data_IF_676264479659
#
_entry.id   IF_676264479659
#
_cell.length_a   1.000
_cell.length_b   1.000
_cell.length_c   1.000
_cell.angle_alpha   90.00
_cell.angle_beta   90.00
_cell.angle_gamma   90.00
#
_symmetry.space_group_name_H-M   'P 1'
#
loop_
_entity.id
_entity.type
_entity.pdbx_description
1 polymer ?
#
# COMPACT_ATOMS: atom_id res chain seq x y z
N UNK A 1 20.87 16.63 -2.84
CA UNK A 1 19.20 16.36 -2.68
C UNK A 1 18.05 16.48 -1.56
N UNK A 2 17.10 17.14 -1.80
CA UNK A 2 16.38 17.39 -0.80
C UNK A 2 15.93 16.07 -0.05
N UNK A 3 15.42 15.86 1.65
CA UNK A 3 15.43 14.99 1.81
C UNK A 3 13.60 14.38 1.76
N UNK A 4 13.11 15.50 1.63
CA UNK A 4 11.63 15.14 0.94
C UNK A 4 11.79 14.54 -0.07
N UNK A 5 12.27 15.11 -1.21
CA UNK A 5 12.15 14.03 -2.33
C UNK A 5 12.90 13.23 -2.90
N UNK A 6 14.32 12.43 -1.98
CA UNK A 6 14.86 11.16 -1.59
C UNK A 6 13.45 10.10 -0.88
N UNK A 7 13.04 10.87 0.08
CA UNK A 7 11.90 9.36 0.43
C UNK A 7 10.64 9.43 -0.85
N UNK A 8 10.60 10.22 -1.54
CA UNK A 8 9.09 9.93 -2.27
C UNK A 8 9.94 9.47 -3.57
N UNK A 9 10.52 9.27 -3.87
CA UNK A 9 11.89 8.88 -4.86
C UNK A 9 11.66 6.99 -4.19
N UNK A 10 12.39 6.85 -3.15
CA UNK A 10 12.57 5.92 -2.55
C UNK A 10 11.43 5.21 -2.36
N UNK A 11 9.64 5.76 -1.80
CA UNK A 11 8.39 5.24 -1.58
C UNK A 11 7.93 4.34 -3.18
N UNK A 12 7.81 5.65 -4.33
CA UNK A 12 7.80 4.74 -5.51
C UNK A 12 8.25 3.80 -6.20
N UNK A 13 10.06 4.23 -5.89
CA UNK A 13 10.80 2.68 -6.24
C UNK A 13 10.70 1.71 -5.94
N UNK A 14 10.13 1.84 -4.75
CA UNK A 14 10.18 0.43 -3.62
C UNK A 14 8.26 -0.26 -4.24
N UNK A 15 7.50 0.50 -4.56
CA UNK A 15 6.10 0.40 -5.36
C UNK A 15 6.55 -0.24 -6.60
N UNK A 16 7.35 0.29 -7.56
CA UNK A 16 7.69 0.36 -9.24
C UNK A 16 8.31 -1.14 -8.93
N UNK A 17 9.53 -1.20 -8.21
CA UNK A 17 10.25 -2.27 -7.84
C UNK A 17 9.21 -4.17 -7.48
N UNK A 18 8.24 -3.79 -6.86
CA UNK A 18 7.29 -4.75 -6.74
C UNK A 18 6.10 -4.79 -7.78
N UNK A 19 5.47 -3.56 -8.26
CA UNK A 19 4.76 -4.00 -9.69
C UNK A 19 5.96 -4.96 -10.56
N UNK A 20 6.78 -4.47 -10.88
CA UNK A 20 7.87 -5.72 -11.44
C UNK A 20 8.18 -6.70 -10.78
N UNK A 21 7.95 -6.82 -9.66
CA UNK A 21 8.28 -8.47 -9.13
C UNK A 21 6.57 -8.95 -9.61
N UNK A 22 5.62 -8.80 -9.06
CA UNK A 22 4.45 -9.24 -9.50
C UNK A 22 4.19 -10.08 -11.26
N UNK A 23 4.65 -9.08 -12.36
CA UNK A 23 4.55 -9.43 -13.48
C UNK A 23 5.66 -10.03 -13.51
N UNK A 24 7.39 -10.13 -12.89
CA UNK A 24 7.73 -11.07 -13.29
C UNK A 24 7.32 -12.40 -13.18
N UNK A 25 6.69 -12.30 -12.08
CA UNK A 25 6.23 -13.49 -11.31
C UNK A 25 4.99 -14.01 -11.70
N UNK A 26 4.41 -13.60 -12.29
CA UNK A 26 3.18 -13.68 -13.51
C UNK A 26 3.72 -14.70 -14.86
N UNK A 27 5.21 -14.08 -15.33
CA UNK A 27 5.91 -15.11 -16.29
C UNK A 27 6.13 -16.64 -16.07
N UNK A 28 5.85 -16.64 -14.85
CA UNK A 28 6.19 -18.39 -14.38
C UNK A 28 5.29 -19.62 -14.72
N UNK A 29 5.31 -20.22 -15.60
CA UNK A 29 3.93 -21.38 -15.31
C UNK A 29 3.71 -21.90 -13.87
N UNK A 30 2.68 -22.36 -14.25
CA UNK A 30 2.06 -23.12 -12.40
C UNK A 30 2.74 -24.21 -13.08
N UNK A 31 3.03 -24.26 -11.16
CA UNK A 31 3.62 -25.99 -10.64
C UNK A 31 2.45 -26.84 -11.00
N UNK A 32 2.85 -27.78 -11.72
CA UNK A 32 1.93 -29.46 -11.83
C UNK A 32 0.52 -29.04 -11.70
N UNK A 33 -0.32 -28.94 -12.72
CA UNK A 33 -1.90 -29.50 -12.99
C UNK A 33 -2.76 -30.21 -12.36
N UNK A 34 -2.36 -30.48 -10.45
CA UNK A 34 -2.88 -31.42 -9.75
C UNK A 34 -3.93 -30.69 -8.91
N UNK A 35 -5.28 -31.09 -8.89
CA UNK A 35 -6.48 -30.76 -8.28
C UNK A 35 -6.71 -31.09 -7.03
N UNK A 36 -5.00 -31.04 -6.47
CA UNK A 36 -4.89 -30.77 -4.61
C UNK A 36 -5.39 -29.15 -4.29
N UNK A 37 -6.04 -29.51 -3.15
CA UNK A 37 -6.92 -28.04 -2.57
C UNK A 37 -5.37 -27.48 -1.56
N UNK A 38 -4.92 -28.32 -1.18
CA UNK A 38 -3.58 -27.11 -0.89
C UNK A 38 -2.83 -26.65 -1.87
N UNK A 39 -2.59 -26.93 -3.15
CA UNK A 39 -2.04 -25.87 -4.33
C UNK A 39 -3.07 -25.10 -4.35
N UNK A 40 -4.43 -25.19 -4.65
CA UNK A 40 -5.51 -23.65 -4.87
C UNK A 40 -5.55 -23.00 -3.27
N UNK A 41 -4.87 -23.63 -1.81
CA UNK A 41 -5.32 -22.36 -1.07
C UNK A 41 -3.78 -22.07 -0.96
N UNK A 42 -2.85 -22.33 -1.46
CA UNK A 42 -1.38 -22.16 -1.62
C UNK A 42 -1.30 -20.55 -2.35
N UNK A 43 -1.85 -21.11 -3.95
CA UNK A 43 -2.48 -20.10 -5.03
C UNK A 43 -3.27 -18.90 -4.36
N UNK A 44 -4.33 -19.32 -3.49
CA UNK A 44 -5.36 -18.03 -3.28
C UNK A 44 -4.41 -17.64 -2.03
N UNK A 45 -3.90 -17.82 -1.42
CA UNK A 45 -3.20 -17.13 -0.02
C UNK A 45 -1.64 -16.11 -0.75
N UNK A 46 -1.08 -16.63 -1.67
CA UNK A 46 -0.22 -16.24 -2.32
C UNK A 46 -0.74 -14.70 -2.99
N UNK A 47 -1.94 -14.83 -3.72
CA UNK A 47 -2.37 -13.66 -4.46
C UNK A 47 -2.87 -12.86 -3.75
N UNK A 48 -3.61 -13.23 -2.38
CA UNK A 48 -4.19 -12.32 -1.43
C UNK A 48 -3.04 -11.42 -0.98
N UNK A 49 -1.58 -12.38 -0.75
CA UNK A 49 -0.35 -11.52 -0.11
C UNK A 49 -0.15 -10.57 -1.05
N UNK A 50 0.06 -11.26 -1.97
CA UNK A 50 0.79 -10.21 -3.21
C UNK A 50 -0.30 -8.93 -3.30
N UNK A 51 -1.30 -9.01 -3.56
CA UNK A 51 -2.40 -7.57 -3.93
C UNK A 51 -2.62 -7.10 -2.79
N UNK A 52 -2.38 -7.58 -1.69
CA UNK A 52 -2.94 -6.84 -0.40
C UNK A 52 -1.33 -5.59 0.03
N UNK A 53 -0.30 -6.46 -0.50
CA UNK A 53 1.34 -5.75 -0.21
C UNK A 53 1.05 -4.49 -1.60
N UNK A 54 0.84 -4.73 -2.14
CA UNK A 54 0.79 -3.83 -3.54
C UNK A 54 0.01 -2.27 -3.10
N UNK A 55 -1.64 -2.93 -2.60
CA UNK A 55 -2.45 -1.59 -1.82
C UNK A 55 -1.13 -0.86 -1.10
N UNK A 56 -0.81 -1.75 0.22
CA UNK A 56 -0.30 -0.64 1.16
C UNK A 56 0.66 -0.13 0.62
N UNK A 57 1.98 -0.69 -0.29
CA UNK A 57 2.73 0.29 -0.80
C UNK A 57 2.49 1.31 -1.67
N UNK A 58 1.35 0.93 -2.83
CA UNK A 58 1.47 2.22 -3.48
C UNK A 58 0.12 3.39 -2.53
N UNK A 59 -0.46 3.03 -1.54
CA UNK A 59 -0.88 4.12 -0.32
C UNK A 59 -0.04 4.91 0.15
N UNK A 60 0.92 3.76 0.41
CA UNK A 60 2.13 4.81 0.77
C UNK A 60 2.85 6.05 0.36
N UNK A 61 2.84 5.03 -0.85
CA UNK A 61 3.77 5.95 -2.30
C UNK A 61 3.08 7.22 -2.72
N UNK A 62 1.84 7.38 -2.68
CA UNK A 62 0.80 8.28 -3.34
C UNK A 62 0.61 9.00 -1.95
N UNK A 63 0.64 8.87 -0.45
CA UNK A 63 0.78 9.55 0.39
C UNK A 63 1.96 10.48 0.80
N UNK A 64 3.04 9.85 0.46
CA UNK A 64 4.50 10.45 0.58
C UNK A 64 4.71 11.16 -0.14
N UNK A 65 3.76 11.68 -1.60
CA UNK A 65 3.69 12.41 -2.81
C UNK A 65 3.07 13.45 -2.02
N UNK A 66 1.94 13.33 -1.96
CA UNK A 66 0.85 14.11 -1.34
C UNK A 66 0.72 15.10 0.01
N UNK A 67 1.70 14.28 1.15
CA UNK A 67 2.65 14.90 1.98
C UNK A 67 3.38 16.11 1.42
N UNK A 68 4.17 16.17 0.43
CA UNK A 68 5.23 16.73 -0.02
C UNK A 68 4.53 18.29 -0.53
N UNK A 69 3.56 17.65 -1.49
CA UNK A 69 3.17 18.73 -2.25
C UNK A 69 2.07 19.66 -1.40
N UNK A 70 1.50 19.09 -0.48
CA UNK A 70 0.11 20.18 0.14
C UNK A 70 0.97 20.61 1.44
N UNK A 71 1.21 21.91 1.27
CA UNK A 71 2.44 22.58 2.62
C UNK A 71 1.20 23.21 3.85
N UNK A 72 0.03 22.86 3.73
CA UNK A 72 -1.06 23.13 4.58
C UNK A 72 -1.14 22.13 5.56
N UNK A 73 -0.51 20.77 5.24
CA UNK A 73 -0.72 19.73 6.01
C UNK A 73 0.46 19.18 7.25
N UNK A 74 1.61 20.41 7.21
CA UNK A 74 3.24 20.32 7.79
C UNK A 74 3.43 21.27 8.44
N UNK A 75 2.56 22.36 9.02
CA UNK A 75 2.26 23.19 10.12
C UNK A 75 0.83 23.56 10.47
N UNK A 76 0.50 23.74 11.71
CA UNK A 76 -0.66 23.80 12.44
C UNK A 76 -0.57 25.41 12.59
N UNK A 77 -0.92 26.22 12.84
CA UNK A 77 -1.01 27.68 13.32
C UNK A 77 -2.45 27.78 14.37
N UNK A 78 -3.38 27.28 14.67
CA UNK A 78 -4.26 27.45 15.72
C UNK A 78 -4.62 26.32 15.90
N UNK A 79 -5.22 26.03 17.43
CA UNK A 79 -6.05 24.93 17.52
C UNK A 79 -7.67 25.04 17.21
N UNK A 80 -8.20 25.96 16.42
CA UNK A 80 -9.70 25.97 15.53
C UNK A 80 -9.36 25.34 13.83
N UNK A 81 -8.05 25.70 13.37
CA UNK A 81 -7.80 25.40 12.08
C UNK A 81 -6.92 23.95 12.39
N UNK A 82 -6.72 23.60 13.21
CA UNK A 82 -6.39 21.98 13.46
C UNK A 82 -7.79 21.04 13.45
N UNK A 83 -9.14 21.57 13.71
CA UNK A 83 -10.30 21.18 13.89
C UNK A 83 -10.47 21.18 11.88
N UNK A 84 -10.26 22.31 11.19
CA UNK A 84 -10.90 22.03 10.04
C UNK A 84 -9.86 21.63 9.11
N UNK A 85 -8.48 21.44 9.79
CA UNK A 85 -7.57 20.79 8.65
C UNK A 85 -7.49 18.91 8.89
N UNK A 86 -8.38 18.76 10.01
CA UNK A 86 -8.59 17.22 10.33
C UNK A 86 -9.71 16.98 9.23
N UNK A 87 -10.69 17.55 9.03
CA UNK A 87 -11.95 16.79 7.89
C UNK A 87 -11.28 17.03 6.81
N UNK A 88 -10.06 17.91 5.79
CA UNK A 88 -9.65 18.27 4.74
C UNK A 88 -8.75 16.92 5.18
N UNK A 89 -7.98 16.25 5.74
CA UNK A 89 -7.01 15.08 5.71
C UNK A 89 -7.97 14.26 5.37
N UNK A 90 -8.87 13.61 6.18
CA UNK A 90 -9.97 12.45 6.14
C UNK A 90 -10.22 12.56 4.60
N UNK A 91 -10.85 13.36 4.51
CA UNK A 91 -11.60 14.16 2.74
C UNK A 91 -10.50 12.72 1.90
N UNK A 92 -9.02 13.74 1.78
CA UNK A 92 -7.98 13.23 0.94
C UNK A 92 -7.73 12.01 1.71
N UNK A 93 -7.04 11.38 2.67
CA UNK A 93 -6.91 9.99 2.79
C UNK A 93 -7.98 9.35 2.51
N UNK A 94 -9.05 9.39 2.11
CA UNK A 94 -10.07 8.84 1.67
C UNK A 94 -9.88 8.61 0.20
N UNK A 95 -10.00 10.01 -0.35
CA UNK A 95 -9.51 10.02 -1.58
C UNK A 95 -8.31 9.25 -2.31
N UNK A 96 -7.18 9.28 -1.32
CA UNK A 96 -6.13 8.40 -1.61
C UNK A 96 -6.42 7.02 -1.71
N UNK A 97 -7.00 6.45 -0.52
CA UNK A 97 -7.33 4.74 -0.42
C UNK A 97 -8.31 4.61 -2.10
N UNK A 98 -9.32 5.58 -2.37
CA UNK A 98 -10.30 5.00 -3.25
C UNK A 98 -9.12 5.10 -4.59
N UNK A 99 -8.09 6.15 -4.68
CA UNK A 99 -7.22 5.99 -6.06
C UNK A 99 -6.20 5.17 -6.08
N UNK A 100 -6.10 4.26 -4.62
CA UNK A 100 -5.21 3.54 -4.44
C UNK A 100 -5.69 1.90 -5.17
N UNK A 101 -7.18 1.72 -4.70
CA UNK A 101 -7.79 0.45 -4.90
C UNK A 101 -7.91 0.04 -6.09
N UNK A 102 -8.26 1.44 -7.05
CA UNK A 102 -8.48 1.73 -8.55
C UNK A 102 -7.59 1.55 -9.22
N UNK A 103 -5.84 1.85 -8.68
CA UNK A 103 -4.75 1.59 -9.42
C UNK A 103 -4.04 -0.04 -9.57
N UNK A 104 -4.26 -0.14 -8.12
CA UNK A 104 -4.29 -1.62 -8.02
C UNK A 104 -5.39 -2.73 -8.17
N UNK A 105 -6.17 -2.72 -8.86
CA UNK A 105 -7.36 -3.06 -9.46
C UNK A 105 -6.93 -3.37 -10.65
N UNK A 106 -6.62 -2.55 -11.87
CA UNK A 106 -6.38 -2.34 -13.04
C UNK A 106 -5.09 -3.14 -13.03
N UNK A 107 -3.69 -2.85 -11.91
CA UNK A 107 -2.96 -3.62 -12.16
C UNK A 107 -3.54 -5.38 -11.84
N UNK A 108 -4.25 -5.70 -11.22
CA UNK A 108 -4.59 -7.21 -11.19
C UNK A 108 -5.00 -7.59 -12.34
N UNK A 109 -6.11 -6.95 -13.22
CA UNK A 109 -6.80 -7.02 -14.41
C UNK A 109 -5.50 -6.91 -15.44
N UNK A 110 -4.77 -6.03 -15.27
CA UNK A 110 -3.76 -6.29 -16.27
C UNK A 110 -2.90 -7.37 -16.19
N UNK A 111 -2.35 -7.66 -15.57
CA UNK A 111 -1.70 -8.67 -14.58
C UNK A 111 -2.02 -10.18 -15.38
N UNK A 112 -3.36 -10.35 -15.44
CA UNK A 112 -4.09 -11.66 -15.31
C UNK A 112 -4.49 -11.63 -16.99
N UNK A 113 -4.69 -10.40 -17.60
CA UNK A 113 -4.71 -10.58 -19.20
C UNK A 113 -3.15 -10.80 -19.86
N UNK A 114 -2.02 -10.27 -19.04
CA UNK A 114 -0.77 -10.95 -19.51
C UNK A 114 -0.74 -12.56 -19.23
N UNK A 115 -1.29 -13.19 -18.55
CA UNK A 115 -1.27 -14.62 -18.07
C UNK A 115 -1.90 -14.99 -19.54
N UNK A 116 -2.25 -14.66 -20.42
CA UNK A 116 -2.90 -15.08 -21.51
C UNK A 116 -1.53 -15.62 -22.62
N UNK A 117 -0.86 -14.86 -22.31
CA UNK A 117 0.39 -14.93 -23.42
C UNK A 117 1.64 -15.95 -23.17
N UNK A 118 1.26 -16.44 -21.85
CA UNK A 118 2.31 -16.98 -21.12
C UNK A 118 1.55 -19.06 -21.48
N UNK A 119 2.80 -19.83 -21.71
CA UNK A 119 2.52 -20.55 -22.11
C UNK A 119 2.72 -21.58 -20.96
N UNK A 120 1.64 -22.76 -20.41
CA UNK A 120 1.02 -23.36 -19.27
C UNK A 120 0.28 -22.88 -18.33
N UNK A 121 -0.22 -21.33 -18.80
CA UNK A 121 -1.05 -20.62 -17.92
C UNK A 121 -2.54 -20.61 -18.22
N UNK A 122 -3.18 -20.71 -17.39
CA UNK A 122 -4.64 -20.43 -18.13
C UNK A 122 -5.35 -19.82 -17.01
N UNK A 123 -5.55 -18.40 -17.71
CA UNK A 123 -6.22 -17.28 -17.12
C UNK A 123 -7.78 -17.89 -16.39
N UNK A 124 -7.95 -17.04 -15.06
CA UNK A 124 -8.97 -18.06 -14.49
C UNK A 124 -9.37 -16.85 -13.85
N UNK A 125 -10.64 -15.82 -14.18
CA UNK A 125 -11.54 -14.48 -13.61
C UNK A 125 -11.62 -14.65 -12.38
N UNK A 126 -12.16 -15.59 -11.75
CA UNK A 126 -11.65 -16.10 -10.37
C UNK A 126 -10.44 -15.56 -9.17
N UNK A 127 -9.55 -14.96 -10.10
CA UNK A 127 -8.45 -15.14 -9.59
C UNK A 127 -7.88 -13.18 -9.05
N UNK A 128 -8.89 -12.65 -10.46
CA UNK A 128 -8.78 -11.10 -10.24
C UNK A 128 -9.85 -10.89 -9.00
N UNK A 129 -11.03 -11.53 -9.02
CA UNK A 129 -12.10 -11.62 -7.44
C UNK A 129 -10.81 -11.67 -6.51
N UNK A 130 -9.96 -12.66 -6.30
CA UNK A 130 -9.60 -12.72 -5.14
C UNK A 130 -8.67 -11.57 -4.94
N UNK A 131 -7.86 -11.48 -6.45
CA UNK A 131 -7.13 -10.39 -5.75
C UNK A 131 -7.55 -9.21 -5.48
N UNK A 132 -8.96 -8.68 -6.30
CA UNK A 132 -9.36 -7.20 -5.62
C UNK A 132 -10.31 -7.21 -3.80
N UNK A 133 -10.60 -8.78 -3.64
CA UNK A 133 -11.15 -9.18 -2.27
C UNK A 133 -10.05 -8.88 -1.34
N UNK A 134 -8.70 -8.78 -1.43
CA UNK A 134 -7.25 -8.36 -1.03
C UNK A 134 -6.76 -7.15 -0.76
N UNK A 135 -7.41 -6.53 -1.59
CA UNK A 135 -7.02 -4.79 -1.77
C UNK A 135 -7.88 -4.50 -1.21
N UNK A 136 -9.17 -4.72 -1.10
CA UNK A 136 -10.32 -4.48 -0.34
C UNK A 136 -10.19 -4.49 0.97
N UNK A 137 -9.42 -5.48 1.31
CA UNK A 137 -9.17 -6.46 2.71
C UNK A 137 -8.17 -5.00 3.37
N UNK A 138 -7.56 -5.32 2.66
CA UNK A 138 -5.89 -4.25 2.89
C UNK A 138 -6.83 -2.58 2.83
N UNK A 139 -7.12 -2.10 2.07
CA UNK A 139 -7.92 -1.02 2.26
C UNK A 139 -8.79 -1.03 3.42
N UNK A 140 -9.76 -1.60 3.96
CA UNK A 140 -10.39 -1.40 5.18
C UNK A 140 -9.58 -1.59 6.27
N UNK A 141 -8.55 -2.36 6.43
CA UNK A 141 -7.59 -2.17 7.23
C UNK A 141 -7.02 -1.15 7.69
N UNK A 142 -6.40 -0.35 6.32
CA UNK A 142 -5.77 1.06 6.36
C UNK A 142 -6.51 2.21 6.42
N UNK A 143 -7.84 2.12 6.19
CA UNK A 143 -8.89 2.74 7.16
C UNK A 143 -9.11 2.86 8.24
N UNK A 144 -9.13 1.58 8.88
CA UNK A 144 -9.88 1.64 10.36
C UNK A 144 -8.31 2.05 10.91
N UNK A 145 -7.12 2.10 10.52
CA UNK A 145 -5.80 2.30 10.97
C UNK A 145 -5.44 4.03 11.27
N UNK A 146 -6.28 4.96 11.93
CA UNK A 146 -5.93 6.15 11.43
C UNK A 146 -4.24 6.69 11.40
N UNK A 147 -3.54 6.48 10.14
CA UNK A 147 -2.56 6.34 9.91
C UNK A 147 -1.39 7.43 9.80
N UNK A 148 -2.34 8.86 10.02
CA UNK A 148 -1.27 10.11 9.83
C UNK A 148 -1.25 11.02 10.61
N UNK A 149 -2.17 10.44 11.96
CA UNK A 149 -1.53 11.37 12.87
C UNK A 149 -2.00 10.62 14.18
N UNK A 150 -2.07 9.70 14.78
CA UNK A 150 -1.80 9.16 16.12
C UNK A 150 -0.72 8.18 16.17
N UNK A 151 -0.08 7.34 15.26
CA UNK A 151 0.73 6.21 15.12
C UNK A 151 2.01 7.03 15.19
N UNK A 152 2.17 7.85 14.33
CA UNK A 152 3.36 8.65 13.96
C UNK A 152 3.70 9.32 15.31
N UNK A 153 2.55 9.99 15.66
CA UNK A 153 3.03 11.03 16.91
C UNK A 153 2.90 10.19 18.45
N UNK A 154 2.71 8.94 18.42
CA UNK A 154 2.70 8.29 19.64
C UNK A 154 3.95 7.02 18.90
N UNK A 155 4.45 6.41 18.21
CA UNK A 155 5.43 6.12 17.96
C UNK A 155 6.84 7.40 17.87
N UNK A 156 6.52 8.66 17.51
CA UNK A 156 7.70 9.81 18.44
C UNK A 156 7.84 9.69 19.63
N UNK A 157 6.79 9.64 19.86
CA UNK A 157 6.28 9.87 21.43
C UNK A 157 7.23 9.05 22.62
N UNK A 158 7.07 7.46 22.07
CA UNK A 158 7.84 6.22 23.02
C UNK A 158 8.95 6.12 22.65
N UNK A 159 9.41 6.74 20.95
CA UNK A 159 10.98 5.95 20.54
C UNK A 159 11.95 7.66 21.14
N UNK A 160 11.65 8.98 21.05
CA UNK A 160 12.08 10.21 21.61
C UNK A 160 12.21 9.87 23.22
N UNK A 161 11.40 9.05 24.05
CA UNK A 161 11.61 9.34 25.65
C UNK A 161 12.30 7.94 25.85
N UNK A 162 12.23 7.09 24.71
CA UNK A 162 13.09 6.11 25.35
C UNK A 162 14.76 6.59 24.98
N UNK A 163 14.88 7.17 24.06
CA UNK A 163 16.00 7.81 23.42
C UNK A 163 16.56 8.69 24.51
N UNK A 164 15.85 9.62 24.91
CA UNK A 164 16.38 10.66 25.91
C UNK A 164 16.79 9.94 27.25
N UNK A 165 15.32 9.28 27.78
CA UNK A 165 15.99 8.43 28.96
C UNK A 165 17.17 7.81 29.03
N UNK A 166 17.59 7.26 28.05
CA UNK A 166 18.59 6.05 27.55
C UNK A 166 20.05 7.01 27.64
N UNK A 167 20.24 8.19 27.17
CA UNK A 167 21.19 9.29 27.29
C UNK A 167 21.59 10.19 28.30
N UNK A 168 20.53 10.34 29.41
CA UNK A 168 20.79 11.04 30.76
C UNK A 168 20.59 12.40 30.18
N UNK A 169 20.40 12.90 28.82
CA UNK A 169 20.21 14.17 28.51
C UNK A 169 18.85 14.54 29.28
N UNK A 170 18.80 15.34 30.70
CA UNK A 170 17.96 16.33 30.84
C UNK A 170 17.48 17.08 30.22
#
# INVERSE_FOLDING_TARGET
MNKKLAFVLYSWGTTTLFIMLIFWLSTVPYLADSNDIYEQFIKIFYRMSLYGLLFLLLYRSLLATFRTTVKRLSKWHSRAEKEDDQEFVLIIETLLVVVAVSIASLIALTDEFIQIYVDGRFPEPVDVLISIMAILLAAILVYSTPSIGELEIALKHKFFDNFFKKRGIK
#
